data_IF_014811954187
#
_entry.id   IF_014811954187
#
_cell.length_a   1.000
_cell.length_b   1.000
_cell.length_c   1.000
_cell.angle_alpha   90.00
_cell.angle_beta   90.00
_cell.angle_gamma   90.00
#
_symmetry.space_group_name_H-M   'P 1'
#
loop_
_entity.id
_entity.type
_entity.pdbx_description
1 polymer ?
#
# COMPACT_ATOMS: atom_id res chain seq x y z
N UNK A 1 -5.82 13.68 -28.86
CA UNK A 1 -6.06 12.85 -27.53
C UNK A 1 -6.38 11.19 -28.23
N UNK A 2 -5.15 10.83 -28.17
CA UNK A 2 -5.46 8.76 -28.16
C UNK A 2 -6.26 8.60 -27.34
N UNK A 3 -7.18 7.78 -28.03
CA UNK A 3 -8.29 7.33 -26.65
C UNK A 3 -7.82 6.27 -26.24
N UNK A 4 -8.26 5.64 -25.20
CA UNK A 4 -8.45 4.44 -24.94
C UNK A 4 -8.71 3.29 -25.60
N UNK A 5 -8.00 2.20 -25.92
CA UNK A 5 -8.54 0.90 -26.38
C UNK A 5 -9.75 -0.02 -25.18
N UNK A 6 -10.63 -0.87 -25.92
CA UNK A 6 -11.76 -1.47 -25.06
C UNK A 6 -10.65 -2.31 -24.02
N UNK A 7 -9.69 -2.16 -23.83
CA UNK A 7 -8.68 -3.25 -22.37
C UNK A 7 -8.42 -1.66 -21.02
N UNK A 8 -8.61 -0.39 -21.97
CA UNK A 8 -8.10 0.81 -21.17
C UNK A 8 -6.66 0.94 -21.71
N UNK A 9 -5.66 0.80 -22.89
CA UNK A 9 -4.57 0.93 -23.22
C UNK A 9 -4.45 2.10 -23.86
N UNK A 10 -3.23 2.93 -23.80
CA UNK A 10 -3.15 4.10 -24.33
C UNK A 10 -1.80 4.15 -24.86
N UNK A 11 -1.21 4.31 -26.13
CA UNK A 11 0.04 3.73 -26.42
C UNK A 11 0.93 2.62 -25.70
N UNK A 12 0.46 1.42 -25.57
CA UNK A 12 0.64 -0.01 -25.27
C UNK A 12 1.00 0.61 -23.32
N UNK A 13 0.64 1.71 -22.71
CA UNK A 13 0.13 1.77 -21.55
C UNK A 13 -1.03 1.83 -20.89
N UNK A 14 -1.78 0.85 -19.87
CA UNK A 14 -2.54 0.81 -19.08
C UNK A 14 -3.22 1.98 -18.25
N UNK A 15 -4.63 2.26 -18.55
CA UNK A 15 -4.66 3.39 -18.54
C UNK A 15 -5.57 2.86 -17.54
N UNK A 16 -5.85 3.38 -16.33
CA UNK A 16 -6.87 3.00 -15.08
C UNK A 16 -8.47 3.98 -15.19
N UNK A 17 -9.35 2.77 -15.79
CA UNK A 17 -10.61 3.56 -16.10
C UNK A 17 -11.10 4.57 -14.58
N UNK A 18 -11.82 5.66 -14.98
CA UNK A 18 -11.66 7.25 -14.07
C UNK A 18 -12.79 6.15 -12.97
N UNK A 19 -14.30 5.67 -13.73
CA UNK A 19 -14.89 5.22 -13.25
C UNK A 19 -15.25 3.99 -12.48
N UNK A 20 -14.01 3.04 -12.87
CA UNK A 20 -14.14 2.28 -11.73
C UNK A 20 -12.95 2.84 -10.86
N UNK A 21 -12.41 3.33 -11.10
CA UNK A 21 -11.32 4.08 -9.86
C UNK A 21 -12.13 4.33 -9.10
N UNK A 22 -13.10 5.61 -9.37
CA UNK A 22 -13.81 6.52 -8.43
C UNK A 22 -14.63 4.87 -7.41
N UNK A 23 -15.10 4.05 -8.16
CA UNK A 23 -16.33 2.99 -7.37
C UNK A 23 -15.13 1.98 -6.56
N UNK A 24 -13.87 1.70 -7.03
CA UNK A 24 -13.18 0.67 -6.25
C UNK A 24 -11.52 0.81 -5.21
N UNK A 25 -11.07 2.41 -5.04
CA UNK A 25 -10.41 2.88 -5.24
C UNK A 25 -9.98 2.79 -3.42
N UNK A 26 -11.00 2.63 -2.58
CA UNK A 26 -11.40 2.79 -1.30
C UNK A 26 -11.09 1.54 -0.71
N UNK A 27 -12.03 0.95 -1.53
CA UNK A 27 -12.35 -1.00 -1.57
C UNK A 27 -11.08 -1.54 -1.48
N UNK A 28 -10.40 -1.95 -2.52
CA UNK A 28 -8.88 -2.26 -2.79
C UNK A 28 -7.58 -1.55 -2.16
N UNK A 29 -7.35 -0.65 -2.11
CA UNK A 29 -6.58 0.15 -0.79
C UNK A 29 -6.81 -0.74 0.70
N UNK A 30 -7.79 -0.47 1.19
CA UNK A 30 -8.27 -1.04 2.36
C UNK A 30 -8.29 -2.70 2.72
N UNK A 31 -8.02 -3.31 1.06
CA UNK A 31 -7.90 -4.95 1.75
C UNK A 31 -5.92 -5.07 1.25
N UNK A 32 -5.56 -3.92 0.95
CA UNK A 32 -4.01 -4.49 0.48
C UNK A 32 -3.01 -4.33 1.81
N UNK A 33 -2.03 -5.21 1.98
CA UNK A 33 -0.88 -5.08 2.99
C UNK A 33 -0.88 -3.29 3.56
N UNK A 34 -0.89 -2.23 2.23
CA UNK A 34 -0.58 -1.05 2.47
C UNK A 34 -1.50 -0.52 3.48
N UNK A 35 -2.60 -1.24 4.12
CA UNK A 35 -3.85 -0.64 5.08
C UNK A 35 -3.71 -1.95 6.28
N UNK A 36 -3.65 -2.64 5.76
CA UNK A 36 -3.89 -3.78 6.85
C UNK A 36 -2.68 -4.79 7.42
N UNK A 37 -2.22 -3.82 8.73
CA UNK A 37 -0.80 -3.49 9.42
C UNK A 37 -0.68 -4.91 10.23
N UNK A 38 -2.02 -5.44 10.61
CA UNK A 38 -1.72 -6.44 11.80
C UNK A 38 -1.03 -7.66 11.16
N UNK A 39 -0.22 -7.33 10.63
CA UNK A 39 0.98 -8.83 10.03
C UNK A 39 1.57 -9.23 11.39
N UNK A 40 1.54 -8.13 12.29
CA UNK A 40 3.11 -8.47 13.34
C UNK A 40 2.49 -9.69 14.07
N UNK A 41 3.38 -10.69 14.18
CA UNK A 41 3.78 -12.25 14.37
C UNK A 41 3.87 -12.05 16.26
N UNK A 42 4.04 -11.08 16.50
CA UNK A 42 3.45 -10.83 17.83
C UNK A 42 1.99 -10.22 18.67
N UNK A 43 1.34 -9.93 17.72
CA UNK A 43 0.00 -9.80 17.79
C UNK A 43 -0.58 -11.23 18.09
N UNK A 44 -1.73 -11.44 19.11
CA UNK A 44 -2.65 -12.05 19.82
C UNK A 44 -3.40 -12.72 17.79
N UNK A 45 -3.28 -14.54 18.18
CA UNK A 45 -3.51 -14.89 17.37
C UNK A 45 -5.70 -15.11 17.54
N UNK A 46 -6.17 -13.70 17.98
CA UNK A 46 -7.44 -13.69 18.38
C UNK A 46 -8.65 -12.81 17.35
N UNK A 47 -7.91 -13.32 16.05
CA UNK A 47 -8.66 -12.58 15.01
C UNK A 47 -8.40 -11.11 14.68
N UNK A 48 -7.53 -10.35 15.73
CA UNK A 48 -7.00 -8.94 15.17
C UNK A 48 -5.82 -8.97 14.59
N UNK A 49 -5.42 -9.88 13.68
CA UNK A 49 -4.95 -10.29 12.84
C UNK A 49 -5.16 -10.21 11.65
N UNK A 50 -4.74 -9.40 10.93
CA UNK A 50 -5.75 -9.03 9.47
C UNK A 50 -4.25 -8.90 8.19
N UNK A 51 -4.40 -9.90 7.59
CA UNK A 51 -3.32 -9.94 6.50
C UNK A 51 -4.11 -8.95 5.44
N UNK A 52 -3.07 -8.28 4.70
CA UNK A 52 -3.70 -7.54 3.17
C UNK A 52 -4.01 -9.00 2.19
N UNK A 53 -4.45 -8.80 1.26
CA UNK A 53 -4.63 -9.48 -0.08
C UNK A 53 -3.65 -9.32 -1.26
N UNK A 54 -3.16 -9.58 -1.84
CA UNK A 54 -2.62 -10.21 -3.41
C UNK A 54 -3.50 -9.25 -4.30
N UNK A 55 -3.07 -8.68 -4.97
CA UNK A 55 -4.05 -8.72 -6.08
C UNK A 55 -4.67 -8.97 -6.69
N UNK A 56 -4.19 -10.37 -7.17
CA UNK A 56 -5.41 -11.57 -7.59
C UNK A 56 -5.98 -12.08 -6.99
N UNK A 57 -6.06 -11.65 -5.56
CA UNK A 57 -6.70 -12.02 -4.47
C UNK A 57 -8.33 -11.30 -4.41
N UNK A 58 -8.06 -10.07 -4.25
CA UNK A 58 -8.41 -8.97 -4.47
C UNK A 58 -9.83 -8.56 -5.97
N UNK A 59 -8.86 -9.09 -7.05
CA UNK A 59 -9.51 -9.11 -8.19
C UNK A 59 -10.62 -10.46 -7.97
N UNK A 60 -10.37 -11.97 -7.97
CA UNK A 60 -11.03 -12.82 -7.45
C UNK A 60 -12.07 -12.33 -6.39
N UNK A 61 -11.91 -11.35 -5.54
CA UNK A 61 -13.06 -10.95 -4.09
C UNK A 61 -13.94 -10.33 -4.92
N UNK A 62 -13.50 -8.91 -5.81
CA UNK A 62 -14.17 -8.29 -6.69
C UNK A 62 -15.03 -8.23 -7.44
N UNK A 63 -14.61 -9.59 -8.24
CA UNK A 63 -14.99 -9.64 -9.64
C UNK A 63 -14.56 -9.21 -10.57
N UNK A 64 -13.17 -8.15 -10.47
CA UNK A 64 -12.34 -7.99 -11.28
C UNK A 64 -11.54 -8.66 -11.85
N UNK A 65 -10.60 -7.71 -13.33
CA UNK A 65 -9.17 -8.04 -14.00
C UNK A 65 -8.47 -7.60 -13.03
N UNK A 66 -7.30 -8.25 -12.75
CA UNK A 66 -5.62 -8.49 -11.99
C UNK A 66 -5.07 -7.22 -12.22
N UNK A 67 -5.21 -6.60 -13.71
CA UNK A 67 -4.57 -5.53 -14.12
C UNK A 67 -5.20 -4.00 -13.41
N UNK A 68 -7.11 -4.14 -13.55
CA UNK A 68 -7.62 -2.89 -13.28
C UNK A 68 -6.87 -2.96 -11.97
N UNK A 69 -7.24 -4.10 -10.62
CA UNK A 69 -6.99 -4.04 -9.37
C UNK A 69 -5.86 -3.29 -9.22
N UNK A 70 -4.72 -4.17 -9.96
CA UNK A 70 -3.49 -3.21 -10.00
C UNK A 70 -2.85 -1.72 -10.16
N UNK A 71 -3.26 -1.09 -11.33
CA UNK A 71 -3.26 0.17 -11.89
C UNK A 71 -4.12 0.69 -10.59
N UNK A 72 -5.78 0.71 -10.41
CA UNK A 72 -6.52 1.11 -8.86
C UNK A 72 -5.64 0.81 -7.92
N UNK A 73 -5.01 0.12 -7.36
CA UNK A 73 -3.83 -0.04 -6.46
C UNK A 73 -2.92 1.34 -6.42
N UNK A 74 -2.42 0.91 -7.31
CA UNK A 74 -0.99 2.27 -7.62
C UNK A 74 -1.39 3.35 -7.67
N UNK A 75 -2.06 3.65 -8.15
CA UNK A 75 -2.59 5.24 -7.95
C UNK A 75 -3.35 5.89 -6.68
N UNK A 76 -4.55 4.77 -6.22
CA UNK A 76 -4.60 5.28 -4.60
C UNK A 76 -3.91 4.62 -3.79
N UNK A 77 -2.95 3.56 -3.55
CA UNK A 77 -1.85 4.38 -2.73
C UNK A 77 -1.04 5.42 -2.65
N UNK A 78 -1.04 5.76 -3.93
CA UNK A 78 -0.12 6.91 -3.95
C UNK A 78 -0.96 8.67 -3.72
N UNK A 79 -2.83 8.26 -3.98
CA UNK A 79 -3.44 9.33 -4.01
C UNK A 79 -3.55 9.59 -2.32
N UNK A 80 -3.61 8.66 -1.32
CA UNK A 80 -3.86 8.24 -0.01
C UNK A 80 -2.07 9.12 1.07
N UNK A 81 -0.95 8.63 0.37
CA UNK A 81 0.14 9.04 0.58
C UNK A 81 0.67 10.80 0.29
N UNK A 82 0.57 11.53 1.11
CA UNK A 82 0.93 12.82 0.49
C UNK A 82 2.76 12.64 0.79
N UNK A 83 3.15 13.31 -0.10
CA UNK A 83 5.11 13.17 -0.14
C UNK A 83 5.97 13.40 1.55
N UNK A 84 5.37 14.33 1.83
CA UNK A 84 5.47 14.12 3.57
C UNK A 84 5.66 12.96 3.77
N UNK A 85 4.58 12.09 3.62
CA UNK A 85 4.94 10.82 4.76
C UNK A 85 6.04 9.95 4.23
N UNK A 86 6.04 9.86 3.00
CA UNK A 86 7.74 9.06 2.05
C UNK A 86 8.45 9.62 2.86
N UNK A 87 8.82 11.72 2.88
CA UNK A 87 10.17 11.86 3.64
C UNK A 87 10.28 11.36 4.65
N UNK A 88 9.05 11.50 5.82
CA UNK A 88 8.77 10.91 7.21
C UNK A 88 9.88 9.65 7.48
N UNK A 89 8.76 8.50 6.79
CA UNK A 89 9.38 6.97 6.61
C UNK A 89 11.05 7.31 5.93
N UNK A 90 11.82 7.85 5.22
CA UNK A 90 12.44 7.64 4.47
C UNK A 90 13.79 8.14 5.67
N UNK A 91 13.37 9.23 6.50
CA UNK A 91 13.87 9.96 7.38
C UNK A 91 13.88 8.63 8.63
N UNK A 92 12.90 7.88 8.86
CA UNK A 92 12.77 6.87 9.89
C UNK A 92 13.32 5.50 9.37
N UNK A 93 13.49 5.38 8.52
CA UNK A 93 14.48 4.42 7.90
C UNK A 93 15.98 4.37 7.95
N UNK A 94 16.49 5.70 7.83
CA UNK A 94 18.07 6.32 7.77
C UNK A 94 17.97 6.11 9.28
N UNK A 95 17.40 6.74 10.22
CA UNK A 95 17.68 7.10 11.60
C UNK A 95 17.39 5.20 12.35
N UNK A 96 16.88 4.19 11.73
CA UNK A 96 16.70 2.93 12.25
C UNK A 96 17.91 2.05 11.77
N UNK A 97 18.78 2.32 10.36
CA UNK A 97 19.60 2.10 10.06
C UNK A 97 20.71 2.42 11.10
N UNK A 98 20.63 3.83 10.85
CA UNK A 98 22.18 4.73 11.97
C UNK A 98 22.38 3.74 13.68
N UNK A 99 20.80 3.81 14.53
CA UNK A 99 20.70 3.29 15.12
C UNK A 99 21.17 1.11 15.51
N UNK A 100 20.69 1.39 14.71
CA UNK A 100 21.34 -0.41 14.37
C UNK A 100 22.89 -0.95 14.28
N UNK A 101 23.24 0.45 13.38
CA UNK A 101 24.64 0.39 13.24
C UNK A 101 25.55 0.20 14.55
N UNK A 102 25.42 1.35 15.58
CA UNK A 102 25.57 1.90 16.15
C UNK A 102 25.36 1.36 17.56
N UNK A 103 24.32 0.14 17.62
CA UNK A 103 23.91 -0.68 18.77
C UNK A 103 23.30 -1.78 18.95
N UNK A 104 22.98 -2.37 17.32
CA UNK A 104 22.10 -3.56 17.38
C UNK A 104 20.88 -2.89 17.29
N UNK A 105 20.16 -4.01 17.51
CA UNK A 105 18.88 -4.56 17.51
C UNK A 105 18.40 -3.95 19.08
N UNK A 106 18.99 -3.93 20.36
CA UNK A 106 18.56 -3.07 21.40
C UNK A 106 18.81 -1.49 21.48
N UNK A 107 18.89 -1.07 19.92
CA UNK A 107 18.83 0.25 19.94
C UNK A 107 17.96 0.85 18.84
N UNK A 108 17.73 -0.43 18.22
CA UNK A 108 16.29 -0.02 17.02
C UNK A 108 15.01 0.62 18.09
N UNK A 109 14.66 2.19 17.26
CA UNK A 109 13.67 2.96 17.84
C UNK A 109 13.74 3.18 18.89
N UNK A 110 14.69 3.26 19.66
CA UNK A 110 15.04 4.14 20.83
C UNK A 110 14.65 6.05 20.41
N UNK A 111 13.94 6.82 20.66
CA UNK A 111 14.27 8.23 20.08
C UNK A 111 12.73 8.77 19.31
N UNK A 112 13.11 7.65 18.27
CA UNK A 112 12.11 8.09 16.67
C UNK A 112 11.49 6.48 16.99
N UNK A 113 10.31 6.29 17.74
CA UNK A 113 9.47 5.63 17.37
C UNK A 113 8.76 5.77 15.77
N UNK A 114 8.17 4.39 15.65
CA UNK A 114 7.66 4.49 14.13
C UNK A 114 6.48 5.34 13.85
N UNK A 115 6.26 6.53 13.00
CA UNK A 115 5.04 6.98 12.80
C UNK A 115 3.72 6.12 13.32
N UNK A 116 2.93 6.54 14.12
CA UNK A 116 1.93 5.98 14.41
C UNK A 116 0.69 6.62 13.49
N UNK A 117 0.07 5.69 12.59
CA UNK A 117 -1.03 6.36 12.21
C UNK A 117 -2.35 6.80 12.78
N UNK A 118 -2.40 8.16 12.86
CA UNK A 118 -3.83 8.38 13.65
C UNK A 118 -4.78 8.54 12.95
#
# INVERSE_FOLDING_TARGET
MTKPTERGEINGFHVVDPDLYDRYRKEIVALTNSYQVDINEFLPDDGTRKRGLSDTEIAERLGLDVRDVTEIRVVAEHDEYPIEEYEASARFKDAAAASYFEGGVKNLYKGDPPPTRR
#
